data_IF_057723895487
#
_entry.id   IF_057723895487
#
_cell.length_a   1.000
_cell.length_b   1.000
_cell.length_c   1.000
_cell.angle_alpha   90.00
_cell.angle_beta   90.00
_cell.angle_gamma   90.00
#
_symmetry.space_group_name_H-M   'P 1'
#
loop_
_entity.id
_entity.type
_entity.pdbx_description
1 polymer ?
#
# COMPACT_ATOMS: atom_id res chain seq x y z
N UNK A 1 18.27 -16.55 -2.27
CA UNK A 1 17.49 -15.87 -3.50
C UNK A 1 18.43 -16.36 -4.61
N UNK A 2 19.73 -16.81 -4.35
CA UNK A 2 20.38 -17.40 -5.09
C UNK A 2 20.11 -18.41 -6.12
N UNK A 3 18.86 -19.40 -5.98
CA UNK A 3 19.19 -20.65 -6.48
C UNK A 3 17.52 -20.24 -7.26
N UNK A 4 16.83 -19.05 -7.40
CA UNK A 4 15.36 -18.70 -7.84
C UNK A 4 16.01 -18.00 -9.05
N UNK A 5 15.56 -18.19 -9.94
CA UNK A 5 15.44 -17.31 -11.69
C UNK A 5 14.68 -16.28 -11.24
N UNK A 6 15.26 -15.20 -12.15
CA UNK A 6 14.08 -13.76 -11.85
C UNK A 6 12.96 -13.63 -12.14
N UNK A 7 12.01 -14.25 -13.20
CA UNK A 7 10.59 -14.14 -13.16
C UNK A 7 10.62 -15.12 -11.67
N UNK A 8 10.59 -16.11 -11.36
CA UNK A 8 10.06 -16.87 -9.69
C UNK A 8 10.29 -16.02 -9.04
N UNK A 9 11.36 -15.47 -8.64
CA UNK A 9 11.70 -14.41 -7.47
C UNK A 9 10.96 -13.27 -7.32
N UNK A 10 10.34 -12.51 -9.13
CA UNK A 10 9.86 -11.41 -8.82
C UNK A 10 8.07 -11.99 -8.50
N UNK A 11 8.05 -13.48 -8.70
CA UNK A 11 6.70 -13.66 -8.63
C UNK A 11 6.40 -13.93 -7.21
N UNK A 12 7.62 -13.82 -6.12
CA UNK A 12 7.02 -14.08 -5.04
C UNK A 12 6.53 -12.40 -3.94
N UNK A 13 6.30 -11.42 -5.14
CA UNK A 13 5.98 -9.93 -4.62
C UNK A 13 4.90 -9.26 -5.17
N UNK A 14 4.52 -8.69 -4.45
CA UNK A 14 3.11 -7.84 -4.84
C UNK A 14 3.68 -6.34 -4.25
N UNK A 15 3.72 -5.61 -4.57
CA UNK A 15 4.21 -3.65 -4.75
C UNK A 15 3.13 -3.32 -4.89
N UNK A 16 2.86 -2.24 -3.87
CA UNK A 16 2.46 -0.93 -4.15
C UNK A 16 2.92 0.07 -3.84
N UNK A 17 3.40 0.96 -4.78
CA UNK A 17 4.17 2.06 -4.62
C UNK A 17 3.33 3.22 -4.70
N UNK A 18 3.83 4.17 -3.81
CA UNK A 18 2.81 5.75 -3.98
C UNK A 18 2.46 6.06 -4.99
N UNK A 19 3.00 5.92 -6.09
CA UNK A 19 2.50 6.41 -7.57
C UNK A 19 1.47 5.19 -8.36
N UNK A 20 0.31 4.69 -7.88
CA UNK A 20 -0.60 3.83 -8.53
C UNK A 20 -0.76 3.93 -10.05
N UNK A 21 0.30 3.65 -10.52
CA UNK A 21 0.03 4.15 -12.00
C UNK A 21 -0.79 2.98 -12.68
N UNK A 22 -2.15 3.39 -13.35
CA UNK A 22 -2.86 3.11 -14.30
C UNK A 22 -2.52 3.03 -15.54
N UNK A 23 -3.13 2.01 -16.31
CA UNK A 23 -3.15 2.13 -18.12
C UNK A 23 -3.83 2.80 -18.46
N UNK A 24 -4.25 3.48 -19.65
CA UNK A 24 -5.51 3.97 -20.18
C UNK A 24 -6.51 2.87 -20.88
N UNK A 25 -7.42 2.48 -19.92
CA UNK A 25 -7.50 0.77 -20.28
C UNK A 25 -8.57 1.08 -19.27
N UNK A 26 -9.97 0.11 -19.17
CA UNK A 26 -10.95 -0.24 -17.94
C UNK A 26 -10.50 -0.29 -16.77
N UNK A 27 -10.95 -0.03 -15.58
CA UNK A 27 -10.83 -0.63 -14.28
C UNK A 27 -10.49 -2.00 -14.15
N UNK A 28 -11.68 -2.52 -14.61
CA UNK A 28 -11.21 -4.37 -14.82
C UNK A 28 -9.84 -4.52 -15.43
N UNK A 29 -9.59 -4.14 -16.83
CA UNK A 29 -8.41 -4.53 -17.60
C UNK A 29 -6.93 -3.94 -16.78
N UNK A 30 -7.18 -2.92 -15.49
CA UNK A 30 -6.08 -2.22 -15.19
C UNK A 30 -5.65 -3.50 -13.54
N UNK A 31 -7.03 -4.11 -13.08
CA UNK A 31 -6.99 -4.93 -11.87
C UNK A 31 -6.62 -6.25 -12.47
N UNK A 32 -7.08 -6.59 -13.53
CA UNK A 32 -7.01 -8.36 -14.02
C UNK A 32 -5.29 -8.21 -14.45
N UNK A 33 -4.52 -7.19 -15.16
CA UNK A 33 -3.82 -6.89 -16.09
C UNK A 33 -3.29 -8.33 -17.31
N UNK A 34 -4.40 -8.68 -17.72
CA UNK A 34 -4.03 -9.46 -18.88
C UNK A 34 -5.00 -11.22 -18.05
N UNK A 35 -4.76 -11.08 -17.08
CA UNK A 35 -4.81 -12.25 -16.93
C UNK A 35 -7.27 -12.81 -16.80
N UNK A 36 -6.97 -14.16 -17.38
CA UNK A 36 -8.24 -14.86 -17.83
C UNK A 36 -8.49 -15.89 -16.95
N UNK A 37 -7.80 -16.08 -15.98
CA UNK A 37 -8.28 -17.50 -15.11
C UNK A 37 -8.78 -16.76 -13.90
N UNK A 38 -9.09 -15.58 -13.66
CA UNK A 38 -9.96 -14.87 -12.80
C UNK A 38 -11.37 -15.09 -12.60
N UNK A 39 -12.26 -15.69 -11.86
CA UNK A 39 -13.89 -15.67 -12.09
C UNK A 39 -14.10 -14.04 -11.24
N UNK A 40 -15.64 -14.16 -11.65
CA UNK A 40 -16.09 -13.14 -11.07
C UNK A 40 -16.09 -13.10 -9.84
N UNK A 41 -16.85 -14.28 -9.12
CA UNK A 41 -16.58 -13.96 -7.97
C UNK A 41 -15.57 -13.63 -6.87
N UNK A 42 -14.44 -14.19 -7.94
CA UNK A 42 -12.77 -14.22 -6.88
C UNK A 42 -12.25 -12.46 -6.99
N UNK A 43 -13.00 -11.82 -8.57
CA UNK A 43 -13.03 -10.57 -8.95
C UNK A 43 -13.71 -9.29 -7.71
N UNK A 44 -14.94 -10.18 -7.27
CA UNK A 44 -15.78 -9.27 -6.70
C UNK A 44 -15.36 -9.17 -5.43
N UNK A 45 -14.91 -10.23 -4.80
CA UNK A 45 -14.15 -10.15 -3.65
C UNK A 45 -12.89 -9.65 -3.02
N UNK A 46 -12.37 -9.59 -4.37
CA UNK A 46 -10.63 -8.75 -4.14
C UNK A 46 -11.48 -6.97 -4.21
N UNK A 47 -12.65 -6.77 -5.17
CA UNK A 47 -13.09 -5.32 -4.58
C UNK A 47 -13.47 -4.86 -3.90
N UNK A 48 -13.54 -5.78 -3.17
CA UNK A 48 -14.95 -5.34 -2.18
C UNK A 48 -13.44 -5.53 -0.90
N UNK A 49 -12.82 -6.41 -0.77
CA UNK A 49 -11.69 -6.24 0.16
C UNK A 49 -10.71 -4.75 0.02
N UNK A 50 -10.11 -4.19 -1.00
CA UNK A 50 -9.84 -3.58 -1.61
C UNK A 50 -10.53 -2.19 -1.68
N UNK A 51 -11.87 -2.03 -0.95
CA UNK A 51 -12.70 -0.69 -0.74
C UNK A 51 -13.24 -0.45 -2.37
N UNK A 52 -13.22 -1.28 -3.23
CA UNK A 52 -12.69 -0.69 -4.82
C UNK A 52 -14.71 -0.47 -5.17
N UNK A 53 -15.51 -1.55 -4.48
CA UNK A 53 -16.54 -1.77 -4.78
C UNK A 53 -17.56 -0.45 -4.06
N UNK A 54 -16.88 0.59 -3.43
CA UNK A 54 -17.53 1.76 -2.67
C UNK A 54 -17.84 2.25 -3.67
N UNK A 55 -16.61 2.86 -4.66
CA UNK A 55 -17.02 3.91 -5.57
C UNK A 55 -17.66 3.60 -7.04
N UNK A 56 -17.31 2.19 -7.41
CA UNK A 56 -17.86 1.57 -8.08
C UNK A 56 -19.20 2.35 -8.97
N UNK A 57 -20.32 2.56 -8.20
CA UNK A 57 -21.94 2.96 -8.23
C UNK A 57 -21.50 4.39 -9.11
N UNK A 58 -20.63 5.19 -8.73
CA UNK A 58 -20.59 6.68 -9.03
C UNK A 58 -19.91 6.33 -10.24
N UNK A 59 -19.42 5.88 -11.09
CA UNK A 59 -18.90 5.41 -12.43
C UNK A 59 -19.67 5.02 -13.30
N UNK A 60 -20.23 5.62 -15.20
CA UNK A 60 -20.66 5.38 -15.73
C UNK A 60 -21.10 4.04 -16.33
N UNK A 61 -20.20 3.06 -15.67
CA UNK A 61 -20.39 1.84 -15.87
C UNK A 61 -19.57 0.86 -15.54
N UNK A 62 -19.34 1.16 -13.71
CA UNK A 62 -18.86 0.45 -12.99
C UNK A 62 -17.46 0.24 -13.34
N UNK A 63 -17.24 -1.30 -12.84
CA UNK A 63 -16.03 -1.84 -13.22
C UNK A 63 -15.14 -1.42 -14.45
N UNK A 64 -16.04 -1.60 -15.35
CA UNK A 64 -15.96 -1.01 -16.71
C UNK A 64 -15.47 0.30 -17.47
N UNK A 65 -15.41 1.30 -16.28
CA UNK A 65 -15.48 2.71 -16.44
C UNK A 65 -13.96 2.65 -16.93
N UNK A 66 -13.67 3.88 -18.35
CA UNK A 66 -12.30 3.72 -18.57
C UNK A 66 -11.47 4.58 -17.27
N UNK A 67 -10.23 4.27 -17.17
CA UNK A 67 -9.24 4.69 -15.42
C UNK A 67 -8.97 6.69 -16.37
N UNK A 68 -8.96 6.34 -17.96
CA UNK A 68 -8.13 7.45 -18.02
C UNK A 68 -6.66 7.48 -18.07
N UNK A 69 -5.46 8.52 -18.84
CA UNK A 69 -4.73 8.23 -18.77
C UNK A 69 -3.84 8.38 -17.91
N UNK A 70 -2.74 7.81 -17.34
CA UNK A 70 -2.33 7.40 -15.86
C UNK A 70 -3.63 7.74 -15.01
N UNK A 71 -4.86 7.21 -15.52
CA UNK A 71 -5.19 7.27 -13.90
C UNK A 71 -6.25 8.45 -13.98
N UNK A 72 -6.92 9.73 -14.49
CA UNK A 72 -7.13 11.07 -14.71
C UNK A 72 -8.18 10.90 -14.33
N UNK A 73 -8.75 10.24 -14.28
CA UNK A 73 -10.45 10.06 -14.00
C UNK A 73 -10.72 9.75 -12.73
N UNK A 74 -9.66 9.07 -11.86
CA UNK A 74 -10.00 8.49 -10.50
C UNK A 74 -9.71 9.69 -9.71
N UNK A 75 -10.05 9.81 -8.52
CA UNK A 75 -9.00 10.30 -7.10
C UNK A 75 -7.60 9.48 -6.81
N UNK A 76 -6.73 10.08 -6.14
CA UNK A 76 -5.34 9.37 -5.00
C UNK A 76 -6.24 8.40 -4.99
N UNK A 77 -7.14 8.63 -3.55
CA UNK A 77 -7.52 7.27 -3.19
C UNK A 77 -8.18 5.99 -3.83
N UNK A 78 -8.92 6.57 -5.24
CA UNK A 78 -9.42 5.29 -6.20
C UNK A 78 -8.40 4.48 -7.05
N UNK A 79 -7.24 5.50 -7.29
CA UNK A 79 -5.99 4.72 -7.93
C UNK A 79 -5.57 3.80 -6.80
N UNK A 80 -5.18 4.39 -5.76
CA UNK A 80 -4.43 3.49 -4.55
C UNK A 80 -5.29 2.09 -4.49
N UNK A 81 -6.94 2.09 -4.30
CA UNK A 81 -7.69 0.53 -3.98
C UNK A 81 -7.23 -0.06 -5.06
N UNK A 82 -7.59 0.71 -6.71
CA UNK A 82 -7.05 -0.40 -7.87
C UNK A 82 -5.75 -1.00 -7.94
N UNK A 83 -4.53 -0.39 -7.09
CA UNK A 83 -2.98 -0.59 -7.23
C UNK A 83 -2.79 -1.65 -5.64
N UNK A 84 -4.00 -1.90 -4.84
CA UNK A 84 -4.38 -2.42 -3.77
C UNK A 84 -4.71 -3.62 -4.25
N UNK A 85 -6.41 -3.49 -5.21
CA UNK A 85 -6.94 -4.43 -5.59
C UNK A 85 -6.01 -5.92 -6.49
N UNK A 86 -5.07 -5.20 -7.36
CA UNK A 86 -4.30 -5.73 -7.95
C UNK A 86 -3.11 -6.66 -7.19
N UNK A 87 -2.77 -6.03 -5.78
CA UNK A 87 -1.57 -7.02 -5.41
C UNK A 87 -2.97 -8.19 -4.76
N UNK A 88 -3.65 -7.84 -4.28
CA UNK A 88 -4.44 -8.91 -3.41
C UNK A 88 -5.41 -9.77 -4.38
N UNK A 89 -5.22 -9.94 -5.76
CA UNK A 89 -5.41 -10.55 -7.33
C UNK A 89 -4.31 -11.30 -7.47
N UNK A 90 -2.91 -10.70 -7.20
CA UNK A 90 -1.04 -11.30 -7.63
C UNK A 90 -1.28 -12.67 -6.46
N UNK A 91 -1.83 -12.21 -5.01
CA UNK A 91 -1.74 -13.28 -3.92
C UNK A 91 -0.50 -14.03 -3.54
N UNK A 92 1.29 -12.66 -3.52
CA UNK A 92 2.19 -13.36 -3.10
C UNK A 92 2.31 -12.96 -1.64
N UNK A 93 3.04 -13.96 -1.22
CA UNK A 93 3.38 -14.23 0.08
C UNK A 93 4.47 -13.05 0.93
N UNK A 94 4.99 -12.07 -0.22
CA UNK A 94 6.15 -10.96 0.10
C UNK A 94 4.52 -9.65 -0.34
N UNK A 95 4.56 -8.76 0.45
CA UNK A 95 4.15 -7.89 0.21
C UNK A 95 5.63 -6.33 0.30
N UNK A 96 5.68 -5.36 -0.52
CA UNK A 96 6.49 -4.56 -0.84
C UNK A 96 5.52 -3.31 -0.55
N UNK A 97 5.28 -2.16 0.66
CA UNK A 97 4.81 -0.74 0.68
C UNK A 97 5.75 0.17 0.34
N UNK A 98 5.26 1.00 -0.28
CA UNK A 98 6.27 2.25 -0.36
C UNK A 98 5.10 3.38 -0.66
N UNK A 99 5.21 3.67 0.74
CA UNK A 99 4.67 5.39 1.03
C UNK A 99 2.69 5.43 0.92
N UNK A 100 2.75 3.99 0.90
CA UNK A 100 0.78 4.02 0.05
C UNK A 100 -0.37 5.46 0.34
N UNK A 101 0.15 5.92 1.20
CA UNK A 101 -1.12 7.07 1.61
C UNK A 101 -0.85 8.01 1.56
N UNK A 102 0.28 8.89 1.22
CA UNK A 102 1.31 9.66 1.77
C UNK A 102 0.23 11.03 1.19
N UNK A 103 -0.27 11.03 0.43
CA UNK A 103 -1.19 12.15 -0.75
C UNK A 103 -2.41 12.23 -0.65
N UNK A 104 -2.82 11.50 0.06
CA UNK A 104 -4.63 11.30 0.57
C UNK A 104 -5.01 12.28 1.63
N UNK A 105 -6.30 12.66 1.23
CA UNK A 105 -7.11 13.30 1.64
C UNK A 105 -7.27 12.32 3.57
N UNK A 106 -7.99 13.04 4.86
CA UNK A 106 -8.09 11.86 5.70
C UNK A 106 -8.75 11.04 5.95
N UNK A 107 -9.97 11.05 4.69
CA UNK A 107 -10.95 9.84 4.39
C UNK A 107 -10.90 9.00 3.31
N UNK A 108 -10.11 9.33 2.60
CA UNK A 108 -9.30 8.14 1.75
C UNK A 108 -8.15 7.82 2.36
N UNK A 109 -7.42 8.25 2.95
CA UNK A 109 -6.50 7.54 4.00
C UNK A 109 -7.02 6.67 4.52
N UNK A 110 -7.70 6.78 5.49
CA UNK A 110 -8.79 5.85 6.07
C UNK A 110 -9.07 4.63 5.68
N UNK A 111 -9.63 4.59 4.61
CA UNK A 111 -10.30 3.27 4.14
C UNK A 111 -9.12 2.94 3.06
N UNK A 112 -8.11 3.73 2.46
CA UNK A 112 -6.71 3.02 2.19
C UNK A 112 -5.91 2.14 2.86
N UNK A 113 -5.47 2.58 4.04
CA UNK A 113 -5.76 2.05 5.51
C UNK A 113 -5.90 0.80 5.70
N UNK A 114 -7.20 0.59 5.98
CA UNK A 114 -8.16 -0.68 6.00
C UNK A 114 -7.81 -1.18 5.03
N UNK A 115 -7.90 -1.01 3.84
CA UNK A 115 -7.51 -2.29 2.84
C UNK A 115 -5.81 -2.67 2.62
N UNK A 116 -5.12 -1.84 2.94
CA UNK A 116 -3.86 -2.59 3.51
C UNK A 116 -3.38 -3.23 4.37
N UNK A 117 -4.43 -2.84 5.61
CA UNK A 117 -4.45 -3.90 6.68
C UNK A 117 -5.25 -5.72 6.16
N UNK A 118 -5.70 -5.31 5.36
CA UNK A 118 -6.66 -6.51 4.96
C UNK A 118 -5.67 -7.43 4.11
N UNK A 119 -4.83 -6.42 2.85
CA UNK A 119 -3.44 -6.89 1.90
C UNK A 119 -2.89 -7.67 2.82
N UNK A 120 -2.27 -7.29 3.83
CA UNK A 120 -1.13 -7.56 5.04
C UNK A 120 -1.40 -8.32 5.51
N UNK A 121 -2.85 -8.78 5.57
CA UNK A 121 -2.81 -10.26 6.75
C UNK A 121 -2.42 -11.45 6.25
N UNK A 122 -1.46 -12.22 6.87
CA UNK A 122 -0.89 -13.69 6.55
C UNK A 122 0.11 -13.76 5.37
N UNK A 123 0.40 -12.47 5.42
CA UNK A 123 1.66 -12.02 4.31
C UNK A 123 3.27 -11.66 5.13
N UNK A 124 4.19 -11.42 4.70
CA UNK A 124 5.55 -10.88 5.11
C UNK A 124 5.34 -9.56 4.76
N UNK A 125 5.29 -8.35 5.53
CA UNK A 125 5.22 -7.20 4.83
C UNK A 125 6.16 -6.20 5.05
N UNK A 126 7.12 -5.51 4.03
CA UNK A 126 7.70 -4.83 4.05
C UNK A 126 7.42 -3.28 4.21
N UNK A 127 7.38 -2.24 4.70
CA UNK A 127 6.40 -1.18 4.58
C UNK A 127 8.01 0.27 4.20
N UNK A 128 8.31 0.50 3.01
CA UNK A 128 8.61 1.97 3.29
C UNK A 128 7.56 3.19 4.22
N UNK A 129 8.08 3.61 5.46
CA UNK A 129 7.36 4.77 5.99
C UNK A 129 7.75 5.73 6.34
N UNK A 130 7.34 7.00 5.82
CA UNK A 130 7.52 7.55 6.35
C UNK A 130 6.28 8.99 7.43
N UNK A 131 5.43 7.95 8.09
CA UNK A 131 4.76 8.38 8.78
C UNK A 131 4.86 7.23 10.36
N UNK A 132 5.20 7.87 11.34
CA UNK A 132 5.36 7.18 12.59
C UNK A 132 4.57 6.01 12.81
N UNK A 133 2.80 6.68 12.90
CA UNK A 133 1.53 5.53 12.96
C UNK A 133 1.86 4.54 11.90
N UNK A 134 2.73 4.28 10.95
CA UNK A 134 2.22 2.82 10.42
C UNK A 134 3.30 2.51 11.00
N UNK A 135 4.55 2.31 11.21
CA UNK A 135 5.45 1.95 11.95
C UNK A 135 4.93 1.59 13.56
N UNK A 136 4.69 2.11 13.90
CA UNK A 136 4.37 1.68 15.52
C UNK A 136 4.24 -0.02 16.09
N UNK A 137 3.43 -0.63 14.88
CA UNK A 137 3.06 -1.97 15.14
C UNK A 137 3.39 -2.81 14.10
N UNK A 138 4.70 -2.32 13.86
CA UNK A 138 5.72 -3.53 13.40
C UNK A 138 6.56 -4.33 14.33
N UNK A 139 6.17 -5.28 13.83
CA UNK A 139 7.12 -6.54 14.62
C UNK A 139 8.77 -6.29 14.78
N UNK A 140 9.33 -5.51 13.63
CA UNK A 140 10.67 -5.24 13.71
C UNK A 140 11.00 -3.56 13.01
N UNK A 141 11.51 -2.81 13.55
CA UNK A 141 11.76 -1.22 12.62
C UNK A 141 13.03 -1.67 12.50
N UNK A 142 13.48 -0.93 11.11
CA UNK A 142 14.80 -0.82 10.48
C UNK A 142 15.29 0.65 10.27
N UNK A 143 16.10 0.91 10.76
CA UNK A 143 16.60 2.22 10.68
C UNK A 143 17.76 2.36 9.63
N UNK A 144 17.74 3.18 8.90
CA UNK A 144 18.62 3.32 7.58
C UNK A 144 18.78 4.88 8.29
N UNK A 145 20.62 5.05 7.83
CA UNK A 145 20.84 6.24 7.26
C UNK A 145 22.24 6.07 6.58
N UNK A 146 22.34 7.28 5.80
CA UNK A 146 23.57 7.16 4.50
C UNK A 146 23.71 5.74 3.90
N UNK A 147 22.50 5.30 3.44
CA UNK A 147 22.36 3.57 2.86
C UNK A 147 22.86 2.57 3.97
N UNK A 148 23.01 2.60 5.25
CA UNK A 148 23.28 1.48 6.29
C UNK A 148 22.37 1.22 7.05
N UNK A 149 21.84 0.24 7.72
CA UNK A 149 21.50 0.12 8.59
C UNK A 149 22.39 0.80 9.83
N UNK A 150 21.56 1.58 10.84
CA UNK A 150 22.30 1.68 12.21
C UNK A 150 21.56 1.45 13.61
N UNK A 151 20.16 1.03 13.04
CA UNK A 151 19.46 0.31 14.34
C UNK A 151 18.30 -0.45 14.14
N UNK A 152 17.86 -1.60 14.89
CA UNK A 152 16.64 -2.36 14.76
C UNK A 152 15.85 -2.32 15.59
N UNK A 153 14.57 -2.85 16.02
CA UNK A 153 14.34 -3.10 17.08
C UNK A 153 12.70 -3.02 17.02
N UNK A 154 12.00 -3.35 18.04
CA UNK A 154 10.49 -3.14 18.02
C UNK A 154 10.48 -1.31 18.54
N UNK A 155 9.38 -0.83 18.63
CA UNK A 155 8.80 0.59 18.75
C UNK A 155 9.55 1.19 19.85
N UNK A 156 9.11 0.22 20.90
CA UNK A 156 9.41 0.63 22.34
C UNK A 156 10.88 0.70 22.78
N UNK A 157 11.52 -0.74 22.04
CA UNK A 157 12.95 -1.01 22.49
C UNK A 157 13.65 0.26 21.37
N UNK A 158 13.28 0.89 20.68
CA UNK A 158 14.04 1.92 19.93
C UNK A 158 14.08 3.12 20.42
N UNK A 159 13.11 3.66 20.71
CA UNK A 159 12.17 4.90 21.92
C UNK A 159 13.49 4.71 23.66
N UNK A 160 13.07 3.72 23.86
CA UNK A 160 13.81 3.55 25.09
C UNK A 160 16.13 3.65 25.11
N UNK A 161 16.66 3.17 23.84
CA UNK A 161 17.65 3.03 23.50
C UNK A 161 17.93 4.44 23.03
N UNK A 162 17.30 5.51 22.79
CA UNK A 162 17.25 6.69 21.93
C UNK A 162 17.87 6.72 20.70
N UNK A 163 18.57 7.70 20.20
CA UNK A 163 19.01 7.84 19.08
C UNK A 163 18.08 8.24 17.68
N UNK A 164 18.63 7.94 16.59
CA UNK A 164 17.88 9.05 15.82
C UNK A 164 16.36 8.12 15.37
N UNK A 165 15.80 6.99 15.95
CA UNK A 165 14.62 6.99 15.32
C UNK A 165 13.33 7.40 16.72
N UNK A 166 14.10 7.80 18.16
CA UNK A 166 13.48 8.41 18.89
C UNK A 166 13.60 9.75 19.02
N UNK A 167 14.61 10.63 18.04
CA UNK A 167 14.66 11.74 17.27
C UNK A 167 13.54 12.17 16.20
N UNK A 168 13.38 11.54 15.24
CA UNK A 168 12.34 11.57 14.33
C UNK A 168 11.42 11.21 14.81
N UNK A 169 11.04 10.72 16.18
CA UNK A 169 9.51 9.90 16.76
C UNK A 169 9.39 11.40 17.59
N UNK A 170 9.97 12.45 17.86
CA UNK A 170 9.92 13.80 18.58
C UNK A 170 9.85 14.87 17.97
N UNK A 171 10.49 14.47 16.53
CA UNK A 171 10.03 16.24 15.87
C UNK A 171 8.67 15.70 15.16
N UNK A 172 8.39 14.71 14.55
CA UNK A 172 6.71 14.10 14.32
C UNK A 172 5.78 14.40 15.21
N UNK A 173 5.53 14.18 16.48
CA UNK A 173 5.19 14.36 17.57
C UNK A 173 4.60 15.93 17.88
N UNK A 174 5.80 16.61 18.01
CA UNK A 174 5.76 17.90 17.75
C UNK A 174 5.14 19.07 16.60
N UNK A 175 4.89 18.32 15.57
CA UNK A 175 5.17 18.52 14.02
C UNK A 175 2.75 18.28 14.47
N UNK A 176 2.50 17.39 14.88
CA UNK A 176 1.18 17.25 15.00
C UNK A 176 0.57 18.10 15.89
N UNK A 177 1.15 18.32 16.79
CA UNK A 177 0.98 19.43 17.82
C UNK A 177 1.16 20.38 17.26
N UNK A 178 1.27 21.20 16.57
CA UNK A 178 1.76 22.52 16.05
C UNK A 178 0.16 22.35 15.07
N UNK A 179 -0.32 21.53 14.52
CA UNK A 179 -1.27 21.79 13.59
C UNK A 179 -2.58 20.73 14.03
N UNK A 180 -2.94 20.91 15.60
CA UNK A 180 -4.31 21.04 16.10
C UNK A 180 -4.81 22.19 17.34
N UNK A 181 -4.16 22.77 16.83
CA UNK A 181 -4.01 24.78 17.13
C UNK A 181 -4.44 25.60 16.54
#
# INVERSE_FOLDING_TARGET
AKALTLPNLRGLFSVVSQDAALFDETLRDNILLGRTDIDESTLTSVLDAAHVSDFLPQLPNGIDSPAGPRGSNLSGGQRQRIAIARALLRNTPILLLDEATSALDTKSEAIVQAALESLSDGRTTLVIAHRLSTVRNAHSIVVMDQGQVVDQGTHDELLARGGIYADLHRLQFSQEKAHTQ
#
